data_IF_229948664438
#
_entry.id   IF_229948664438
#
_cell.length_a   1.000
_cell.length_b   1.000
_cell.length_c   1.000
_cell.angle_alpha   90.00
_cell.angle_beta   90.00
_cell.angle_gamma   90.00
#
_symmetry.space_group_name_H-M   'P 1'
#
loop_
_entity.id
_entity.type
_entity.pdbx_description
1 polymer ?
#
# COMPACT_ATOMS: atom_id res chain seq x y z
N UNK A 1 -13.64 -17.81 -18.56
CA UNK A 1 -14.05 -16.91 -17.77
C UNK A 1 -12.56 -16.50 -16.90
N UNK A 2 -13.04 -14.75 -16.64
CA UNK A 2 -11.75 -13.81 -16.61
C UNK A 2 -10.96 -14.31 -15.88
N UNK A 3 -9.48 -14.13 -15.79
CA UNK A 3 -8.10 -14.72 -15.10
C UNK A 3 -8.12 -14.02 -13.70
N UNK A 4 -8.52 -14.83 -12.53
CA UNK A 4 -7.87 -14.48 -11.14
C UNK A 4 -6.04 -14.08 -11.91
N UNK A 5 -6.00 -12.71 -11.70
CA UNK A 5 -4.88 -12.53 -11.68
C UNK A 5 -4.61 -11.26 -9.93
N UNK A 6 -4.30 -12.29 -9.02
CA UNK A 6 -4.19 -12.03 -7.46
C UNK A 6 -2.81 -11.75 -7.28
N UNK A 7 -1.91 -10.98 -7.94
CA UNK A 7 0.01 -10.74 -8.16
C UNK A 7 -0.34 -9.89 -6.85
N UNK A 8 -0.30 -10.24 -5.79
CA UNK A 8 0.42 -8.76 -4.74
C UNK A 8 1.83 -9.22 -4.44
N UNK A 9 2.86 -9.26 -4.98
CA UNK A 9 3.87 -9.27 -4.59
C UNK A 9 4.54 -7.96 -3.58
N UNK A 10 5.22 -9.04 -2.59
CA UNK A 10 6.18 -8.01 -1.95
C UNK A 10 7.31 -7.46 -2.54
N UNK A 11 6.84 -6.03 -2.60
CA UNK A 11 7.68 -5.26 -3.34
C UNK A 11 8.72 -4.14 -2.64
N UNK A 12 9.99 -5.26 -2.78
CA UNK A 12 11.12 -4.38 -2.27
C UNK A 12 11.52 -3.05 -3.07
N UNK A 13 11.14 -3.04 -4.41
CA UNK A 13 11.26 -1.89 -5.56
C UNK A 13 10.62 -2.36 -6.58
N UNK A 14 9.96 -1.35 -7.30
CA UNK A 14 9.65 -1.26 -8.64
C UNK A 14 10.36 -0.60 -9.84
N UNK A 15 9.76 -0.98 -10.69
CA UNK A 15 10.70 -0.47 -12.40
C UNK A 15 9.95 0.10 -13.20
N UNK A 16 9.73 0.94 -14.09
CA UNK A 16 8.45 1.22 -14.33
C UNK A 16 7.39 0.54 -14.94
N UNK A 17 8.00 -0.58 -15.58
CA UNK A 17 7.34 -2.00 -16.14
C UNK A 17 6.15 -2.43 -15.23
N UNK A 18 7.24 -3.03 -13.97
CA UNK A 18 5.98 -3.11 -12.48
C UNK A 18 5.03 -2.35 -12.29
N UNK A 19 5.40 -1.23 -11.87
CA UNK A 19 4.38 0.05 -11.75
C UNK A 19 3.15 0.03 -13.07
N UNK A 20 3.34 -0.21 -14.37
CA UNK A 20 2.25 -0.08 -15.46
C UNK A 20 1.66 -1.35 -15.17
N UNK A 21 2.01 -2.78 -14.82
CA UNK A 21 1.92 -3.90 -14.59
C UNK A 21 0.67 -3.92 -13.31
N UNK A 22 1.13 -2.94 -11.99
CA UNK A 22 0.57 -3.08 -10.83
C UNK A 22 -0.63 -1.83 -10.63
N UNK A 23 -0.60 -1.05 -11.85
CA UNK A 23 -1.75 0.15 -11.95
C UNK A 23 -2.62 -0.63 -13.18
N UNK A 24 -2.24 -1.66 -13.60
CA UNK A 24 -3.17 -2.31 -14.72
C UNK A 24 -4.98 -2.34 -14.09
N UNK A 25 -5.53 -1.74 -14.99
CA UNK A 25 -7.27 -1.79 -14.72
C UNK A 25 -7.29 -0.87 -13.44
N UNK A 26 -6.83 0.14 -12.91
CA UNK A 26 -6.87 0.97 -11.47
C UNK A 26 -6.63 2.42 -11.93
N UNK A 27 -6.86 3.08 -13.06
CA UNK A 27 -6.79 4.13 -13.40
C UNK A 27 -5.20 4.69 -13.61
N UNK A 28 -4.14 4.11 -13.67
CA UNK A 28 -2.49 4.48 -13.25
C UNK A 28 -2.91 4.86 -11.50
N UNK A 29 -3.40 4.34 -10.41
CA UNK A 29 -3.30 4.18 -9.20
C UNK A 29 -3.30 2.92 -9.07
N UNK A 30 -1.67 2.77 -7.61
CA UNK A 30 -1.98 1.49 -7.43
C UNK A 30 -2.00 1.85 -5.85
N UNK A 31 -3.01 0.27 -5.26
CA UNK A 31 -3.53 0.27 -3.96
C UNK A 31 -2.31 0.07 -3.21
N UNK A 32 -1.49 0.34 -2.30
CA UNK A 32 -0.25 -0.09 -1.65
C UNK A 32 -0.31 -0.15 -0.06
N UNK A 33 -0.05 -1.20 0.48
CA UNK A 33 -0.24 -1.29 2.19
C UNK A 33 1.34 -1.52 2.47
N UNK A 34 1.67 -1.03 3.81
CA UNK A 34 3.23 -0.95 4.26
C UNK A 34 3.17 -0.77 5.80
N UNK A 35 4.36 -1.92 6.22
CA UNK A 35 4.90 -1.91 7.76
C UNK A 35 5.51 -1.04 7.97
N UNK A 36 5.06 -0.10 8.62
CA UNK A 36 6.05 1.05 8.88
C UNK A 36 6.86 1.17 10.33
N UNK A 37 7.17 -0.61 10.32
CA UNK A 37 8.26 -1.10 11.45
C UNK A 37 8.79 -2.08 10.77
N UNK A 38 8.92 -2.92 9.77
CA UNK A 38 9.90 -3.47 9.57
C UNK A 38 10.24 -2.55 8.09
N UNK A 39 9.41 -1.57 7.23
CA UNK A 39 9.45 -1.21 6.08
C UNK A 39 9.32 -2.20 5.08
N UNK A 40 8.72 -3.10 4.61
CA UNK A 40 7.86 -3.70 4.07
C UNK A 40 6.75 -3.38 3.37
N UNK A 41 6.52 -3.43 2.18
CA UNK A 41 5.31 -2.78 1.48
C UNK A 41 4.74 -3.71 0.27
N UNK A 42 3.49 -4.20 0.33
CA UNK A 42 2.88 -4.70 -0.84
C UNK A 42 1.82 -4.01 -1.32
N UNK A 43 1.74 -4.54 -2.69
CA UNK A 43 0.69 -2.94 -3.22
C UNK A 43 0.42 -4.29 -5.18
N UNK A 44 -0.51 -3.65 -5.72
CA UNK A 44 -1.27 -4.01 -6.77
C UNK A 44 -2.08 -5.37 -6.89
N UNK A 45 -2.83 -5.44 -5.49
CA UNK A 45 -3.93 -5.69 -5.09
C UNK A 45 -5.08 -5.12 -5.51
N UNK A 46 -6.00 -5.94 -5.81
CA UNK A 46 -7.69 -5.44 -6.07
C UNK A 46 -8.09 -4.70 -4.65
N UNK A 47 -7.71 -4.74 -3.37
CA UNK A 47 -8.18 -4.14 -2.36
C UNK A 47 -6.48 -4.35 -1.05
N UNK A 48 -6.92 -3.38 -0.65
CA UNK A 48 -5.62 -3.37 0.20
C UNK A 48 -5.59 -4.69 1.45
N UNK A 49 -6.90 -4.92 1.72
CA UNK A 49 -7.16 -5.81 2.47
C UNK A 49 -5.95 -7.52 1.97
N UNK A 50 -6.16 -7.35 1.09
CA UNK A 50 -5.24 -8.37 0.18
C UNK A 50 -3.41 -8.68 0.32
N UNK A 51 -2.86 -7.06 0.32
CA UNK A 51 -2.00 -6.47 0.65
C UNK A 51 -1.61 -6.84 1.73
N UNK A 52 -2.30 -7.11 2.83
CA UNK A 52 -2.76 -6.73 4.27
C UNK A 52 -2.13 -7.96 4.75
N UNK A 53 -3.01 -8.84 4.09
CA UNK A 53 -2.63 -10.40 4.62
C UNK A 53 -1.52 -10.83 4.12
N UNK A 54 -0.95 -10.67 2.65
CA UNK A 54 0.19 -11.15 2.48
C UNK A 54 1.39 -10.50 3.03
N UNK A 55 1.38 -9.24 3.59
CA UNK A 55 2.38 -8.97 4.82
C UNK A 55 2.29 -9.60 6.36
N UNK A 56 0.77 -9.58 6.64
CA UNK A 56 0.94 -10.56 8.09
C UNK A 56 1.62 -12.42 7.78
N UNK A 57 1.20 -12.48 6.36
CA UNK A 57 1.62 -13.78 6.11
C UNK A 57 3.54 -13.81 5.88
N UNK A 58 4.00 -12.87 6.07
CA UNK A 58 5.09 -12.66 5.74
C UNK A 58 5.81 -12.18 7.24
N UNK A 59 4.71 -11.95 8.62
CA UNK A 59 5.47 -11.65 9.59
C UNK A 59 4.88 -10.28 9.83
N UNK A 60 4.71 -9.18 9.53
CA UNK A 60 3.83 -7.78 9.70
C UNK A 60 3.21 -7.90 10.36
N UNK A 61 3.20 -7.77 11.94
CA UNK A 61 2.19 -7.31 12.71
C UNK A 61 1.23 -6.35 12.15
N UNK A 62 -0.07 -6.41 12.44
CA UNK A 62 -1.41 -5.99 11.91
C UNK A 62 -1.44 -4.38 12.43
N UNK A 63 -0.52 -4.22 13.69
CA UNK A 63 -0.96 -2.45 14.12
C UNK A 63 0.64 -1.73 13.51
N UNK A 64 1.00 -2.21 12.60
CA UNK A 64 2.28 -1.60 11.72
C UNK A 64 1.74 -1.26 10.11
N UNK A 65 0.24 -1.95 9.87
CA UNK A 65 0.18 -2.18 8.33
C UNK A 65 -0.70 -0.47 8.05
N UNK A 66 -0.11 0.13 7.47
CA UNK A 66 -1.12 1.36 7.02
C UNK A 66 -1.23 1.15 5.20
N UNK A 67 -2.46 1.78 4.80
CA UNK A 67 -2.88 1.75 3.88
C UNK A 67 -2.82 2.85 2.80
N UNK A 68 -2.33 3.14 1.63
CA UNK A 68 -2.35 4.33 0.62
C UNK A 68 -2.73 4.02 -0.91
N UNK A 69 -3.23 4.63 -1.45
CA UNK A 69 -3.67 4.95 -3.06
C UNK A 69 -2.18 5.66 -3.46
N UNK A 70 -1.67 5.27 -4.39
CA UNK A 70 -0.44 6.10 -5.04
C UNK A 70 -0.60 6.60 -6.62
N UNK A 71 -1.00 7.57 -7.22
CA UNK A 71 -1.48 7.59 -7.94
C UNK A 71 -0.24 8.09 -8.88
N UNK A 72 0.13 7.18 -10.03
CA UNK A 72 1.55 7.42 -10.69
C UNK A 72 1.61 8.98 -11.86
N UNK A 73 0.71 9.13 -12.45
CA UNK A 73 0.77 10.16 -13.30
C UNK A 73 1.48 11.50 -12.28
N UNK A 74 0.42 11.67 -10.81
CA UNK A 74 1.06 13.08 -10.41
C UNK A 74 1.79 12.77 -9.21
N UNK A 75 2.19 11.74 -8.53
CA UNK A 75 2.70 11.12 -8.06
C UNK A 75 2.41 11.08 -6.12
N UNK A 76 1.09 11.43 -6.02
CA UNK A 76 0.36 12.10 -5.36
C UNK A 76 -0.21 10.38 -4.46
N UNK A 77 -0.05 11.09 -3.55
CA UNK A 77 -0.03 9.26 -2.31
C UNK A 77 -1.35 10.30 -1.79
N UNK A 78 -2.12 9.34 -1.30
CA UNK A 78 -3.38 9.28 -0.56
C UNK A 78 -3.47 8.33 0.37
N UNK A 79 -3.30 8.81 1.89
CA UNK A 79 -3.46 7.80 2.97
C UNK A 79 -4.75 7.22 3.35
N UNK A 80 -5.06 6.25 3.40
CA UNK A 80 -5.90 5.52 3.56
C UNK A 80 -5.64 4.64 4.81
N UNK A 81 -6.79 4.59 5.73
CA UNK A 81 -6.53 3.70 7.01
C UNK A 81 -8.05 2.61 7.19
N UNK A 82 -8.89 2.33 5.97
CA UNK A 82 -9.68 1.68 6.27
C UNK A 82 -9.72 -0.04 7.03
N UNK A 83 -8.02 -0.46 6.31
CA UNK A 83 -7.78 -1.53 7.11
C UNK A 83 -7.28 -1.59 8.29
N UNK A 84 -7.29 -0.29 9.18
CA UNK A 84 -7.12 -0.03 10.21
C UNK A 84 -8.20 0.88 11.22
N UNK A 85 -9.05 1.44 10.58
CA UNK A 85 -10.12 2.01 11.10
C UNK A 85 -10.29 2.29 12.74
N UNK A 86 -10.17 1.30 13.60
CA UNK A 86 -9.82 0.71 15.13
C UNK A 86 -8.77 1.29 15.82
N UNK A 87 -7.95 2.37 15.38
CA UNK A 87 -6.38 2.05 15.35
C UNK A 87 -6.18 3.58 15.92
N UNK A 88 -5.36 3.61 17.23
CA UNK A 88 -4.82 5.25 17.38
C UNK A 88 -4.34 5.47 16.00
N UNK A 89 -4.57 6.63 15.70
CA UNK A 89 -3.86 7.90 14.72
C UNK A 89 -5.00 7.07 13.41
N UNK A 90 -6.01 6.48 13.57
CA UNK A 90 -6.87 6.84 11.93
C UNK A 90 -8.44 7.38 12.42
N UNK A 91 -8.63 8.15 11.71
CA UNK A 91 -9.78 9.03 11.97
C UNK A 91 -10.97 8.98 10.72
N UNK A 92 -11.71 7.92 10.55
CA UNK A 92 -12.87 7.21 9.70
C UNK A 92 -11.86 6.68 8.48
N UNK A 93 -11.89 6.89 7.68
CA UNK A 93 -10.50 6.53 6.37
C UNK A 93 -9.90 6.87 6.20
N UNK A 94 -9.02 7.91 6.82
CA UNK A 94 -8.11 8.60 6.82
C UNK A 94 -6.87 7.93 7.73
N UNK A 95 -5.57 8.17 7.13
CA UNK A 95 -4.50 8.46 8.65
C UNK A 95 -4.21 9.63 8.89
N UNK A 96 -4.98 9.80 10.33
CA UNK A 96 -4.74 10.98 11.09
C UNK A 96 -3.28 11.50 11.55
N UNK A 97 -2.85 10.46 11.79
CA UNK A 97 -1.27 10.64 12.48
C UNK A 97 -0.77 11.26 11.40
N UNK A 98 -0.02 12.52 11.03
CA UNK A 98 0.79 12.80 10.76
C UNK A 98 2.53 12.16 10.74
N UNK A 99 2.66 11.72 11.63
CA UNK A 99 4.17 10.84 11.87
C UNK A 99 3.65 9.84 11.10
N UNK A 100 2.82 9.02 11.59
CA UNK A 100 2.13 7.54 10.54
C UNK A 100 2.14 8.13 8.70
N UNK A 101 1.54 9.18 8.45
CA UNK A 101 1.35 9.93 6.93
C UNK A 101 3.28 9.51 6.77
N UNK A 102 4.08 10.44 7.42
CA UNK A 102 5.46 10.42 7.05
C UNK A 102 6.25 9.53 6.79
N UNK A 103 6.15 8.23 7.30
CA UNK A 103 6.36 6.88 7.17
C UNK A 103 6.43 6.29 6.33
N UNK A 104 4.63 6.58 6.05
CA UNK A 104 4.20 5.56 4.34
C UNK A 104 4.20 5.90 3.44
N UNK A 105 4.40 7.71 3.40
CA UNK A 105 5.17 8.40 2.41
C UNK A 105 6.50 8.12 2.39
N UNK A 106 7.16 8.26 2.97
CA UNK A 106 8.77 7.68 2.79
C UNK A 106 8.89 6.28 2.63
N UNK A 107 8.44 5.29 2.97
CA UNK A 107 8.59 3.71 2.64
C UNK A 107 7.71 4.00 0.80
N UNK A 108 6.80 4.68 0.39
CA UNK A 108 5.91 4.42 -0.80
C UNK A 108 7.20 5.26 -1.66
N UNK A 109 7.95 6.19 -1.75
CA UNK A 109 8.65 7.30 -2.29
C UNK A 109 9.98 6.29 -2.38
N UNK A 110 10.63 5.80 -1.36
CA UNK A 110 11.64 4.73 -1.85
C UNK A 110 11.34 3.54 -2.52
N UNK A 111 10.14 3.29 -2.67
CA UNK A 111 9.58 1.94 -3.71
C UNK A 111 9.21 2.35 -5.22
N UNK A 112 9.36 3.76 -5.50
CA UNK A 112 9.74 4.56 -6.88
C UNK A 112 10.89 4.74 -7.54
N UNK A 113 11.94 4.45 -6.68
CA UNK A 113 13.35 4.95 -6.86
C UNK A 113 14.38 3.13 -6.72
#
# INVERSE_FOLDING_TARGET
MAKKFYNTPLIQRADDKLLELLACGHDGMIKVVCDIKTGACAGGAEWHAESRDLLKENGSAEENLWGAKLYLKTGKIKFQSMINQHRDGANGDLIADTGIQAKVETLIRRFLR
#
